data_IF_843287091978
#
_entry.id   IF_843287091978
#
_cell.length_a   1.000
_cell.length_b   1.000
_cell.length_c   1.000
_cell.angle_alpha   90.00
_cell.angle_beta   90.00
_cell.angle_gamma   90.00
#
_symmetry.space_group_name_H-M   'P 1'
#
loop_
_entity.id
_entity.type
_entity.pdbx_description
1 polymer ?
#
# COMPACT_ATOMS: atom_id res chain seq x y z
N UNK A 1 14.43 8.54 -3.18
CA UNK A 1 14.88 9.28 -4.51
C UNK A 1 13.78 8.12 -5.43
N UNK A 2 14.20 7.00 -5.76
CA UNK A 2 13.52 6.05 -6.69
C UNK A 2 12.42 5.38 -6.50
N UNK A 3 11.06 5.66 -5.61
CA UNK A 3 9.65 5.76 -5.59
C UNK A 3 9.17 7.24 -6.34
N UNK A 4 9.49 8.33 -5.90
CA UNK A 4 9.16 9.64 -6.86
C UNK A 4 9.50 9.51 -8.33
N UNK A 5 10.69 8.61 -8.75
CA UNK A 5 11.01 8.57 -10.46
C UNK A 5 10.07 7.20 -10.73
N UNK A 6 9.52 6.54 -9.80
CA UNK A 6 8.35 5.80 -10.54
C UNK A 6 6.93 6.65 -10.02
N UNK A 7 6.98 6.90 -9.41
CA UNK A 7 5.84 8.01 -9.78
C UNK A 7 5.54 8.85 -10.57
N UNK A 8 6.61 9.63 -10.99
CA UNK A 8 6.85 10.76 -12.51
C UNK A 8 6.34 9.46 -13.55
N UNK A 9 6.80 7.93 -13.98
CA UNK A 9 6.98 6.94 -15.02
C UNK A 9 5.39 6.25 -15.61
N UNK A 10 4.44 6.05 -13.56
CA UNK A 10 3.67 5.45 -13.55
C UNK A 10 2.08 6.36 -13.63
N UNK A 11 1.01 6.14 -14.76
CA UNK A 11 0.21 6.45 -14.34
C UNK A 11 -0.95 6.29 -13.30
N UNK A 12 -0.39 7.26 -11.79
CA UNK A 12 -1.78 6.63 -10.43
C UNK A 12 -2.33 7.59 -10.59
N UNK A 13 -3.29 6.53 -10.18
CA UNK A 13 -4.55 6.90 -10.24
C UNK A 13 -5.21 7.42 -8.66
N UNK A 14 -4.61 6.80 -7.82
CA UNK A 14 -4.70 6.98 -6.35
C UNK A 14 -3.50 6.40 -5.43
N UNK A 15 -3.19 7.03 -4.34
CA UNK A 15 -1.89 6.74 -3.52
C UNK A 15 -2.23 6.02 -2.17
N UNK A 16 -2.34 5.34 -1.17
CA UNK A 16 -2.82 4.40 -0.66
C UNK A 16 -1.46 4.37 0.76
N UNK A 17 -1.50 5.10 2.09
CA UNK A 17 -0.65 5.27 2.88
C UNK A 17 -0.73 4.75 4.01
N UNK A 18 -0.46 3.27 4.81
CA UNK A 18 0.09 2.82 6.28
C UNK A 18 0.77 3.57 6.82
N UNK A 19 0.37 3.89 8.30
CA UNK A 19 1.31 4.31 9.10
C UNK A 19 1.18 3.97 10.34
N UNK A 20 2.18 2.77 10.69
CA UNK A 20 2.36 2.33 12.32
C UNK A 20 3.14 3.68 12.81
N UNK A 21 2.45 3.88 14.04
CA UNK A 21 2.83 5.04 14.81
C UNK A 21 2.68 4.96 16.41
N UNK A 22 3.45 4.36 17.51
CA UNK A 22 3.25 4.24 19.04
C UNK A 22 1.88 3.28 19.33
N UNK A 23 2.43 1.57 18.67
CA UNK A 23 1.41 0.66 18.55
C UNK A 23 -0.04 0.99 17.56
N UNK A 24 0.19 1.90 16.85
CA UNK A 24 -1.30 2.29 16.34
C UNK A 24 -1.23 2.59 14.60
N UNK A 25 -1.88 1.66 14.11
CA UNK A 25 -2.31 2.05 12.87
C UNK A 25 -2.95 2.89 12.35
N UNK A 26 -2.71 3.87 11.51
CA UNK A 26 -3.62 5.03 10.54
C UNK A 26 -3.03 4.80 9.33
N UNK A 27 -4.19 4.81 8.42
CA UNK A 27 -4.07 5.52 6.75
C UNK A 27 -4.12 7.30 6.52
N UNK A 28 -3.37 6.82 5.19
CA UNK A 28 -3.72 8.03 4.02
C UNK A 28 -4.00 7.49 2.86
N UNK A 29 -4.82 8.17 2.31
CA UNK A 29 -5.38 8.01 0.82
C UNK A 29 -5.22 9.15 0.27
N UNK A 30 -5.26 9.21 -1.13
CA UNK A 30 -5.38 10.12 -2.25
C UNK A 30 -5.95 9.76 -3.37
N UNK A 31 -6.83 10.37 -4.36
CA UNK A 31 -7.06 10.02 -5.18
C UNK A 31 -6.52 11.35 -6.09
N UNK A 32 -6.07 10.91 -6.97
CA UNK A 32 -5.37 11.76 -7.82
C UNK A 32 -6.38 12.97 -8.73
N UNK A 33 -6.35 14.16 -8.25
CA UNK A 33 -7.43 15.29 -8.56
C UNK A 33 -7.83 15.95 -7.60
N UNK A 34 -7.86 15.15 -6.38
CA UNK A 34 -8.74 15.41 -4.86
C UNK A 34 -7.50 16.98 -4.55
N UNK A 35 -8.64 17.23 -3.98
CA UNK A 35 -7.75 18.90 -3.06
C UNK A 35 -6.72 18.64 -1.48
N UNK A 36 -7.05 17.14 -1.28
CA UNK A 36 -6.46 17.11 0.22
C UNK A 36 -6.29 15.29 0.30
N UNK A 37 -5.14 15.41 0.64
CA UNK A 37 -5.29 14.06 1.81
C UNK A 37 -6.05 13.94 2.74
N UNK A 38 -6.31 12.25 2.47
CA UNK A 38 -7.23 11.84 3.20
C UNK A 38 -6.88 10.82 4.45
N UNK A 39 -7.33 11.54 5.63
CA UNK A 39 -7.02 10.46 6.75
C UNK A 39 -7.82 9.80 8.16
N UNK A 40 -7.27 8.63 7.57
CA UNK A 40 -8.18 7.55 8.68
C UNK A 40 -7.87 7.48 9.63
N UNK A 41 -7.99 8.16 11.07
CA UNK A 41 -7.68 7.25 12.42
C UNK A 41 -8.89 6.47 13.25
N UNK A 42 -8.84 5.37 13.24
CA UNK A 42 -9.94 4.56 14.13
C UNK A 42 -10.10 5.30 15.71
N UNK A 43 -9.26 5.95 16.30
CA UNK A 43 -9.35 6.42 17.67
C UNK A 43 -9.78 7.94 17.61
N UNK A 44 -9.87 8.58 15.97
CA UNK A 44 -10.16 10.19 15.94
C UNK A 44 -8.87 10.53 16.82
N UNK A 45 -7.87 10.31 16.43
CA UNK A 45 -6.37 10.81 16.82
C UNK A 45 -6.16 12.41 15.84
N UNK A 46 -6.22 13.50 16.38
CA UNK A 46 -5.77 14.50 15.76
C UNK A 46 -5.00 13.94 14.84
N UNK A 47 -5.00 15.00 13.42
CA UNK A 47 -3.93 14.42 12.56
C UNK A 47 -2.76 14.55 13.23
N UNK A 48 -1.26 13.84 12.78
CA UNK A 48 -0.34 14.06 12.80
C UNK A 48 0.61 15.80 12.37
N UNK A 49 0.53 16.80 12.77
CA UNK A 49 1.42 17.80 12.56
C UNK A 49 2.26 17.94 11.52
N UNK A 50 2.55 18.38 10.16
CA UNK A 50 3.32 18.47 9.18
C UNK A 50 3.26 16.87 8.39
N UNK A 51 2.17 16.01 8.78
CA UNK A 51 2.15 14.69 7.80
C UNK A 51 1.90 15.12 6.92
N UNK A 52 1.05 15.54 5.85
CA UNK A 52 0.42 15.95 4.79
C UNK A 52 2.02 16.78 4.25
N UNK A 53 2.88 17.75 4.47
CA UNK A 53 3.34 18.40 4.41
C UNK A 53 5.12 17.20 4.03
N UNK A 54 4.93 16.41 4.86
CA UNK A 54 5.77 14.92 4.44
C UNK A 54 5.64 14.28 3.34
N UNK A 55 4.49 14.05 3.40
CA UNK A 55 3.78 13.07 2.57
C UNK A 55 4.20 13.74 0.97
N UNK A 56 3.38 15.08 0.90
CA UNK A 56 3.49 15.80 0.00
C UNK A 56 5.17 15.93 -0.49
N UNK A 57 5.82 16.30 0.26
CA UNK A 57 7.14 16.09 -0.55
C UNK A 57 7.88 14.94 -0.72
N UNK A 58 6.91 14.00 -0.40
CA UNK A 58 8.18 12.85 -0.30
C UNK A 58 7.43 12.23 -1.68
N UNK A 59 5.80 12.48 -1.99
CA UNK A 59 5.75 12.03 -3.09
C UNK A 59 4.90 12.24 -4.53
N UNK A 60 5.14 14.17 -4.26
CA UNK A 60 4.92 14.84 -5.48
C UNK A 60 6.34 15.00 -6.49
N UNK A 61 5.43 14.39 -7.81
CA UNK A 61 6.09 14.51 -9.04
C UNK A 61 5.65 15.62 -9.99
N UNK A 62 6.51 16.28 -11.10
CA UNK A 62 5.76 16.98 -12.14
C UNK A 62 4.93 16.73 -12.43
N UNK A 63 4.28 15.17 -12.77
CA UNK A 63 2.92 14.48 -13.33
C UNK A 63 2.28 14.18 -12.23
N UNK A 64 2.70 14.33 -10.47
CA UNK A 64 1.93 13.69 -9.67
C UNK A 64 1.57 14.50 -8.76
N UNK A 65 1.39 15.52 -8.81
CA UNK A 65 0.80 17.31 -7.69
C UNK A 65 0.34 16.53 -6.33
N UNK A 66 0.96 16.00 -5.35
CA UNK A 66 0.19 15.20 -4.09
C UNK A 66 0.18 16.83 -3.20
N UNK A 67 -1.33 17.02 -2.56
CA UNK A 67 -1.40 18.27 -1.93
C UNK A 67 -1.07 18.11 -0.35
N UNK A 68 -0.76 19.12 0.44
CA UNK A 68 -0.78 18.70 1.29
C UNK A 68 -1.67 18.98 2.46
N UNK A 69 -2.12 19.25 2.31
CA UNK A 69 -3.86 19.68 3.08
C UNK A 69 -4.23 18.21 3.29
N UNK A 70 -4.57 18.06 4.88
CA UNK A 70 -5.01 16.86 5.00
C UNK A 70 -6.82 17.06 5.76
N UNK A 71 -7.39 16.39 5.27
CA UNK A 71 -8.92 16.35 5.81
C UNK A 71 -9.36 14.89 6.49
N UNK A 72 -9.76 14.66 7.44
CA UNK A 72 -10.23 13.74 8.34
C UNK A 72 -11.37 13.15 7.65
N UNK A 73 -10.99 11.80 7.34
CA UNK A 73 -11.54 10.39 6.40
C UNK A 73 -13.05 10.24 7.07
N UNK A 74 -13.53 9.42 6.81
CA UNK A 74 -14.62 8.21 7.31
C UNK A 74 -13.72 7.31 7.34
N UNK A 75 -13.63 6.91 8.80
CA UNK A 75 -13.16 5.58 9.29
C UNK A 75 -13.85 5.01 10.03
N UNK A 76 -14.02 3.99 10.13
CA UNK A 76 -14.55 3.21 11.12
C UNK A 76 -13.75 3.01 12.38
N UNK A 77 -14.49 3.25 13.39
CA UNK A 77 -14.15 3.83 15.14
C UNK A 77 -14.32 2.38 15.89
N UNK A 78 -13.11 2.50 16.38
CA UNK A 78 -12.47 1.58 17.68
C UNK A 78 -12.89 2.13 18.99
N UNK A 79 -13.63 0.94 19.74
CA UNK A 79 -13.18 1.42 21.29
C UNK A 79 -14.82 2.32 21.65
N UNK A 80 -15.33 3.05 20.83
CA UNK A 80 -16.60 3.89 21.47
C UNK A 80 -17.89 2.65 21.18
N UNK A 81 -18.74 1.99 22.09
CA UNK A 81 -19.44 1.19 21.97
C UNK A 81 -19.29 0.06 22.24
N UNK A 82 -17.53 -0.59 22.57
CA UNK A 82 -17.68 -1.66 23.43
C UNK A 82 -17.26 -2.68 22.42
N UNK A 83 -16.09 -3.37 21.76
CA UNK A 83 -15.29 -4.94 21.50
C UNK A 83 -13.78 -4.03 21.62
N UNK A 84 -12.74 -5.76 21.32
CA UNK A 84 -11.89 -5.60 20.60
C UNK A 84 -11.24 -5.33 19.40
N UNK A 85 -11.95 -3.83 19.06
CA UNK A 85 -11.59 -3.83 17.36
C UNK A 85 -9.82 -3.70 17.13
N UNK A 86 -9.60 -3.24 16.04
CA UNK A 86 -8.12 -3.67 15.14
C UNK A 86 -8.20 -2.23 14.45
N UNK A 87 -7.31 -1.51 14.83
CA UNK A 87 -6.59 -0.33 14.66
C UNK A 87 -5.88 -0.79 12.90
N UNK A 88 -5.82 -1.75 12.52
CA UNK A 88 -4.90 -2.43 11.41
C UNK A 88 -6.11 -2.52 10.31
N UNK A 89 -7.08 -2.77 10.93
CA UNK A 89 -8.74 -3.73 10.44
C UNK A 89 -8.99 -1.85 9.81
N UNK A 90 -9.49 -1.18 10.69
CA UNK A 90 -10.11 0.05 10.54
C UNK A 90 -9.08 0.61 9.48
N UNK A 91 -7.98 0.98 9.73
CA UNK A 91 -6.89 1.67 8.46
C UNK A 91 -6.99 0.66 7.14
N UNK A 92 -6.84 -0.76 6.53
CA UNK A 92 -6.93 -1.23 5.91
C UNK A 92 -8.10 -1.56 4.95
N UNK A 93 -9.62 -1.71 5.94
CA UNK A 93 -11.04 -1.38 5.38
C UNK A 93 -10.79 0.12 5.28
N UNK A 94 -10.19 1.54 5.47
CA UNK A 94 -10.26 2.99 4.77
C UNK A 94 -9.97 2.69 3.67
N UNK A 95 -8.41 2.08 3.55
CA UNK A 95 -7.94 2.33 2.12
C UNK A 95 -8.56 1.10 1.32
N UNK A 96 -9.45 -0.33 1.50
CA UNK A 96 -10.05 -0.36 0.68
C UNK A 96 -11.34 0.06 0.04
N UNK A 97 -11.68 0.86 0.77
CA UNK A 97 -13.31 1.85 0.50
C UNK A 97 -12.83 2.79 -0.46
N UNK A 98 -11.42 3.12 -0.46
CA UNK A 98 -10.98 4.52 -1.36
C UNK A 98 -11.16 3.62 -2.62
N UNK A 99 -10.41 2.35 -2.90
CA UNK A 99 -10.43 1.94 -4.47
C UNK A 99 -11.95 1.12 -4.67
N UNK A 100 -12.94 0.46 -3.92
CA UNK A 100 -13.77 0.53 -3.87
C UNK A 100 -15.05 0.66 -2.73
N UNK A 101 -15.88 0.98 -3.51
CA UNK A 101 -16.78 2.13 -2.44
C UNK A 101 -17.91 0.96 -2.15
N UNK A 102 -18.15 -0.32 -2.30
CA UNK A 102 -18.92 -1.29 -2.26
C UNK A 102 -18.20 -1.88 -1.52
N UNK A 103 -17.20 -1.64 -0.73
CA UNK A 103 -16.70 -2.73 0.37
C UNK A 103 -17.22 -2.33 1.87
N UNK A 104 -17.76 -3.49 2.19
CA UNK A 104 -18.14 -2.83 3.59
C UNK A 104 -17.73 -2.32 4.43
N UNK A 105 -18.34 -1.30 5.50
CA UNK A 105 -17.59 -0.55 6.53
C UNK A 105 -17.06 -1.70 7.74
N UNK A 106 -15.99 -1.70 8.01
CA UNK A 106 -15.43 -2.48 9.13
C UNK A 106 -16.33 -1.91 10.42
N UNK A 107 -17.02 -2.99 11.32
CA UNK A 107 -16.88 -3.29 12.38
C UNK A 107 -16.62 -3.59 13.32
N UNK A 108 -16.14 -3.17 14.48
CA UNK A 108 -15.42 -4.35 15.66
C UNK A 108 -16.25 -5.47 15.64
N UNK A 109 -17.65 -5.55 15.89
CA UNK A 109 -18.11 -6.83 15.94
C UNK A 109 -18.43 -8.10 14.99
N UNK A 110 -17.43 -7.38 14.09
CA UNK A 110 -17.44 -8.13 12.47
C UNK A 110 -15.55 -8.73 12.47
N UNK A 111 -14.91 -8.12 13.11
CA UNK A 111 -13.31 -8.00 13.16
C UNK A 111 -12.85 -9.78 12.57
N UNK A 112 -13.43 -10.50 13.40
CA UNK A 112 -13.18 -12.07 13.29
C UNK A 112 -13.28 -11.96 11.74
N UNK A 113 -14.25 -11.92 11.05
CA UNK A 113 -14.98 -11.95 9.46
C UNK A 113 -13.56 -11.60 8.71
N UNK A 114 -13.82 -9.89 9.61
CA UNK A 114 -12.46 -9.35 8.29
C UNK A 114 -10.79 -10.60 8.16
N UNK A 115 -10.94 -10.23 9.13
CA UNK A 115 -9.26 -10.78 9.35
C UNK A 115 -9.14 -12.29 8.53
N UNK A 116 -10.50 -12.90 8.99
CA UNK A 116 -10.46 -14.43 7.77
C UNK A 116 -10.49 -14.34 6.29
N UNK A 117 -10.97 -12.86 5.87
CA UNK A 117 -10.80 -12.80 4.44
C UNK A 117 -9.63 -12.03 4.40
N UNK A 118 -8.90 -11.69 4.94
CA UNK A 118 -7.55 -10.98 5.34
C UNK A 118 -6.78 -11.88 4.80
N UNK A 119 -6.62 -13.01 5.71
CA UNK A 119 -6.04 -14.21 5.99
C UNK A 119 -6.62 -15.53 4.52
N UNK A 120 -7.67 -15.51 4.32
CA UNK A 120 -8.03 -16.05 3.20
C UNK A 120 -7.24 -15.58 1.73
N UNK A 121 -7.06 -14.62 1.41
CA UNK A 121 -6.43 -13.45 0.60
C UNK A 121 -4.93 -13.71 0.56
N UNK A 122 -4.67 -13.46 1.62
CA UNK A 122 -3.12 -14.22 2.16
C UNK A 122 -2.32 -15.63 1.64
N UNK A 123 -3.07 -16.60 2.11
CA UNK A 123 -3.32 -18.13 1.88
C UNK A 123 -2.87 -18.23 0.19
N UNK A 124 -4.05 -17.50 -0.24
CA UNK A 124 -4.28 -17.70 -1.98
C UNK A 124 -2.80 -16.72 -2.67
N UNK A 125 -2.36 -15.95 -2.22
CA UNK A 125 -1.40 -15.78 -2.27
C UNK A 125 -0.83 -16.53 -2.40
N UNK A 126 0.28 -17.05 -1.14
CA UNK A 126 1.05 -17.86 -0.79
C UNK A 126 1.06 -19.07 -1.67
N UNK A 127 -0.39 -19.78 -1.98
CA UNK A 127 -0.10 -21.08 -2.39
C UNK A 127 -0.16 -20.97 -3.90
N UNK A 128 -0.71 -19.59 -4.62
CA UNK A 128 -0.47 -19.04 -6.19
C UNK A 128 1.06 -19.77 -6.11
N UNK A 129 1.98 -18.30 -5.43
CA UNK A 129 3.44 -18.02 -5.23
C UNK A 129 4.40 -19.59 -5.38
N UNK A 130 3.82 -20.50 -4.33
CA UNK A 130 4.44 -21.45 -4.22
C UNK A 130 4.38 -22.56 -5.12
N UNK A 131 2.83 -22.95 -6.21
CA UNK A 131 2.74 -23.97 -6.80
C UNK A 131 3.68 -23.40 -7.94
N UNK A 132 4.18 -22.61 -8.40
CA UNK A 132 4.29 -21.48 -9.65
C UNK A 132 6.06 -21.81 -8.97
N UNK A 133 6.44 -21.66 -8.02
CA UNK A 133 8.07 -22.09 -7.46
C UNK A 133 8.06 -23.36 -8.14
N UNK A 134 7.03 -24.01 -7.34
CA UNK A 134 7.20 -25.64 -7.92
C UNK A 134 7.54 -26.25 -9.78
N UNK A 135 6.44 -25.36 -9.99
CA UNK A 135 6.64 -25.35 -11.36
C UNK A 135 7.95 -24.83 -12.42
N UNK A 136 8.58 -24.36 -11.67
CA UNK A 136 10.30 -23.99 -11.61
C UNK A 136 10.22 -22.14 -12.32
N UNK A 137 9.04 -21.59 -12.29
CA UNK A 137 8.92 -20.29 -12.35
C UNK A 137 9.68 -19.56 -10.88
N UNK A 138 10.53 -18.20 -11.43
CA UNK A 138 10.98 -17.07 -10.38
C UNK A 138 10.05 -16.06 -10.60
N UNK A 139 10.51 -15.11 -9.36
CA UNK A 139 10.09 -13.77 -9.03
C UNK A 139 9.99 -12.87 -10.14
N UNK A 140 10.76 -12.55 -11.08
CA UNK A 140 11.18 -12.33 -12.61
C UNK A 140 10.44 -12.64 -13.55
N UNK A 141 9.79 -13.81 -13.31
CA UNK A 141 8.81 -14.45 -14.38
C UNK A 141 7.66 -13.79 -14.38
N UNK A 142 7.43 -13.16 -12.90
CA UNK A 142 5.94 -12.78 -12.68
C UNK A 142 5.95 -11.38 -12.64
N UNK A 143 6.90 -10.34 -13.14
CA UNK A 143 7.19 -9.00 -13.48
C UNK A 143 8.02 -8.59 -14.15
N UNK A 144 7.53 -7.31 -14.45
CA UNK A 144 8.82 -6.40 -15.09
C UNK A 144 9.04 -5.41 -14.32
N UNK A 145 10.27 -4.73 -14.64
CA UNK A 145 10.50 -3.30 -13.41
C UNK A 145 8.93 -2.18 -14.24
N UNK A 146 9.03 -1.30 -13.54
CA UNK A 146 8.15 -0.34 -13.56
C UNK A 146 8.41 -0.08 -14.56
N UNK A 147 9.62 0.61 -15.14
CA UNK A 147 10.11 1.67 -15.79
C UNK A 147 11.05 1.53 -16.38
N UNK A 148 11.68 1.67 -17.94
CA UNK A 148 13.05 2.07 -18.17
C UNK A 148 13.89 2.19 -17.75
N UNK A 149 13.74 3.28 -16.67
CA UNK A 149 14.84 3.62 -15.76
C UNK A 149 14.95 2.91 -14.26
N UNK A 150 13.48 2.62 -13.87
CA UNK A 150 14.03 1.37 -13.20
C UNK A 150 14.68 0.23 -13.02
N UNK A 151 14.42 -0.27 -14.66
CA UNK A 151 14.91 -1.31 -14.79
C UNK A 151 16.68 -0.89 -15.04
N UNK A 152 17.28 -0.01 -15.53
CA UNK A 152 18.48 0.61 -15.87
C UNK A 152 19.19 0.60 -14.21
N UNK A 153 18.27 0.64 -13.27
CA UNK A 153 18.49 1.30 -12.04
C UNK A 153 18.66 -0.48 -11.26
N UNK A 154 17.71 -1.52 -11.62
CA UNK A 154 18.17 -2.35 -10.91
C UNK A 154 19.18 -3.13 -11.65
N UNK A 155 19.51 -3.14 -12.78
CA UNK A 155 20.75 -3.92 -13.31
C UNK A 155 22.39 -3.50 -13.20
N UNK A 156 22.15 -1.49 -13.11
CA UNK A 156 23.30 -0.77 -12.57
C UNK A 156 23.42 -1.74 -10.86
N UNK A 157 22.75 -2.49 -10.20
CA UNK A 157 22.96 -2.44 -8.72
C UNK A 157 23.15 -3.75 -8.58
N UNK A 158 22.71 -4.68 -9.67
CA UNK A 158 23.09 -6.14 -9.97
C UNK A 158 24.46 -6.04 -10.38
N UNK A 159 24.93 -5.60 -11.16
CA UNK A 159 26.27 -5.08 -11.86
C UNK A 159 27.39 -4.73 -10.56
N UNK A 160 26.95 -3.80 -9.51
CA UNK A 160 27.89 -3.56 -8.52
C UNK A 160 28.08 -4.14 -7.83
N UNK A 161 27.85 -5.98 -7.70
CA UNK A 161 28.29 -7.14 -6.97
C UNK A 161 28.15 -7.44 -5.47
N UNK A 162 26.67 -6.21 -5.55
CA UNK A 162 26.31 -6.23 -3.78
C UNK A 162 24.81 -6.92 -3.88
N UNK A 163 25.26 -8.15 -3.02
CA UNK A 163 24.29 -8.98 -2.65
C UNK A 163 23.72 -7.82 -0.54
N UNK A 164 24.80 -6.89 -0.89
CA UNK A 164 24.81 -6.38 0.33
C UNK A 164 23.83 -4.41 0.44
N UNK A 165 23.12 -4.51 -1.26
CA UNK A 165 22.04 -3.29 -0.81
C UNK A 165 20.36 -2.71 -1.12
N UNK A 166 20.25 -4.33 -1.81
CA UNK A 166 19.30 -4.60 -2.29
C UNK A 166 18.04 -4.12 -1.07
N UNK A 167 18.38 -4.28 0.52
CA UNK A 167 17.73 -3.71 1.62
C UNK A 167 17.60 -2.29 1.69
N UNK A 168 18.61 -1.71 1.17
CA UNK A 168 18.61 -0.17 1.77
C UNK A 168 17.39 0.20 0.02
N UNK A 169 17.16 -0.39 -0.51
CA UNK A 169 16.25 -0.48 -1.47
C UNK A 169 14.54 -1.01 -1.49
N UNK A 170 14.63 -1.67 -0.46
CA UNK A 170 12.89 -2.42 -0.28
C UNK A 170 12.72 -2.06 0.48
N UNK A 171 13.12 -1.06 1.62
CA UNK A 171 12.70 -0.71 3.54
C UNK A 171 12.11 -2.50 4.19
N UNK A 172 12.12 -3.23 2.99
CA UNK A 172 11.34 -4.53 4.16
C UNK A 172 12.38 -5.97 3.52
N UNK A 173 13.41 -5.56 2.47
CA UNK A 173 13.96 -7.18 2.39
C UNK A 173 13.39 -7.78 1.57
N UNK A 174 11.96 -7.43 0.93
CA UNK A 174 11.18 -8.27 -0.11
C UNK A 174 10.96 -7.86 -1.32
N UNK A 175 11.00 -7.99 -2.24
CA UNK A 175 10.92 -8.24 -3.66
C UNK A 175 9.11 -7.87 -4.09
N UNK A 176 9.30 -6.43 -3.97
CA UNK A 176 7.93 -6.05 -3.87
C UNK A 176 7.62 -5.22 -5.27
N UNK A 177 5.94 -4.68 -5.07
CA UNK A 177 5.43 -4.36 -6.26
C UNK A 177 5.92 -2.58 -6.35
N UNK A 178 6.78 -2.29 -5.27
CA UNK A 178 7.30 -1.08 -5.61
C UNK A 178 7.98 -0.60 -6.61
N UNK A 179 8.95 -1.87 -7.20
CA UNK A 179 9.80 -1.74 -7.85
C UNK A 179 9.14 -2.44 -9.51
N UNK A 180 8.15 -3.28 -9.20
CA UNK A 180 8.09 -4.49 -10.11
C UNK A 180 6.55 -4.13 -10.07
N UNK A 181 6.05 -4.25 -11.81
CA UNK A 181 4.64 -4.28 -12.05
C UNK A 181 4.07 -5.97 -12.76
N UNK A 182 2.98 -6.20 -12.31
CA UNK A 182 3.05 -7.82 -12.50
C UNK A 182 2.59 -8.21 -13.80
N UNK A 183 3.24 -8.78 -14.24
CA UNK A 183 2.39 -9.39 -15.50
C UNK A 183 1.54 -10.22 -15.57
N UNK A 184 1.39 -10.67 -14.55
CA UNK A 184 -0.05 -11.67 -14.40
C UNK A 184 -1.25 -11.42 -13.23
N UNK A 185 -2.25 -11.25 -14.07
CA UNK A 185 -3.08 -10.73 -13.38
C UNK A 185 -3.48 -11.97 -11.87
N UNK A 186 -3.04 -11.71 -10.91
CA UNK A 186 -3.12 -12.48 -9.65
C UNK A 186 -4.32 -12.05 -8.79
N UNK A 187 -5.24 -12.69 -9.11
CA UNK A 187 -7.06 -12.57 -9.06
C UNK A 187 -6.88 -12.54 -7.43
N UNK A 188 -5.70 -12.52 -6.40
CA UNK A 188 -5.35 -12.54 -5.39
C UNK A 188 -6.52 -11.38 -4.55
N UNK A 189 -6.79 -10.45 -5.23
CA UNK A 189 -7.72 -8.94 -5.07
C UNK A 189 -8.63 -9.11 -5.66
N UNK A 190 -9.48 -9.95 -6.17
CA UNK A 190 -10.87 -9.68 -7.04
C UNK A 190 -11.58 -9.61 -6.53
N UNK A 191 -11.75 -8.85 -5.05
CA UNK A 191 -12.87 -8.27 -4.46
C UNK A 191 -12.62 -6.96 -4.48
N UNK A 192 -11.47 -6.01 -4.93
CA UNK A 192 -11.39 -4.99 -5.21
C UNK A 192 -11.48 -4.45 -6.77
N UNK A 193 -12.06 -5.00 -7.34
CA UNK A 193 -12.71 -4.52 -8.85
C UNK A 193 -14.12 -4.84 -9.27
#
# INVERSE_FOLDING_TARGET
>A
MRLRSRLACTTVASLSIGRLADDHFTAVTFDVGSRALNFGDSLHGRTPEGLGNLISRSLSTASLPVPSVIECGDVALQGVDGGEGSCAQAALNHIRKTLDIDTPTWIPSKSSQFRDIDLIDLLRFHLIAKRRVDEGEDFLDWVRPASEEVASVIEATANMGGHGREWEYMGCGYRDFNLYTPLVRLDVYSHLT
#
